data_IF_450846252691
#
_entry.id   IF_450846252691
#
_cell.length_a   1.000
_cell.length_b   1.000
_cell.length_c   1.000
_cell.angle_alpha   90.00
_cell.angle_beta   90.00
_cell.angle_gamma   90.00
#
_symmetry.space_group_name_H-M   'P 1'
#
loop_
_entity.id
_entity.type
_entity.pdbx_description
1 polymer ?
#
# COMPACT_ATOMS: atom_id res chain seq x y z
N UNK A 1 28.74 -39.16 -76.81
CA UNK A 1 29.60 -38.96 -76.32
C UNK A 1 28.90 -37.11 -75.64
N UNK A 2 28.30 -36.24 -76.35
CA UNK A 2 27.18 -35.18 -76.00
C UNK A 2 26.28 -35.59 -75.43
N UNK A 3 25.44 -36.15 -75.31
CA UNK A 3 24.24 -36.57 -74.38
C UNK A 3 24.78 -37.06 -72.80
N UNK A 4 25.78 -37.39 -72.72
CA UNK A 4 26.92 -37.75 -71.79
C UNK A 4 26.95 -36.72 -70.67
N UNK A 5 27.67 -35.95 -71.57
CA UNK A 5 27.91 -34.39 -71.10
C UNK A 5 26.93 -33.45 -70.77
N UNK A 6 25.94 -33.64 -70.92
CA UNK A 6 24.49 -33.40 -70.92
C UNK A 6 24.23 -33.52 -69.78
N UNK A 7 23.98 -34.43 -69.42
CA UNK A 7 23.76 -35.42 -68.10
C UNK A 7 24.34 -34.96 -67.28
N UNK A 8 25.96 -35.35 -67.11
CA UNK A 8 26.59 -34.80 -66.39
C UNK A 8 27.00 -33.34 -65.69
N UNK A 9 26.65 -32.39 -66.89
CA UNK A 9 26.66 -30.90 -66.16
C UNK A 9 24.79 -30.78 -65.40
N UNK A 10 23.56 -30.92 -65.94
CA UNK A 10 22.70 -31.22 -65.01
C UNK A 10 23.17 -32.13 -63.66
N UNK A 11 23.44 -33.13 -63.32
CA UNK A 11 23.73 -33.75 -62.37
C UNK A 11 24.34 -32.89 -61.29
N UNK A 12 25.23 -32.06 -61.81
CA UNK A 12 26.55 -31.58 -60.97
C UNK A 12 25.67 -29.91 -61.22
N UNK A 13 24.73 -29.37 -62.17
CA UNK A 13 24.00 -28.30 -61.32
C UNK A 13 23.14 -29.12 -60.09
N UNK A 14 22.40 -29.80 -60.45
CA UNK A 14 21.26 -30.09 -59.62
C UNK A 14 22.33 -30.37 -57.85
N UNK A 15 23.12 -30.86 -57.76
CA UNK A 15 24.58 -31.14 -56.59
C UNK A 15 24.93 -29.51 -55.98
N UNK A 16 25.02 -28.93 -56.90
CA UNK A 16 25.30 -27.23 -56.63
C UNK A 16 24.01 -26.49 -56.36
N UNK A 17 23.12 -26.91 -56.46
CA UNK A 17 21.47 -25.99 -56.08
C UNK A 17 21.22 -26.81 -54.66
N UNK A 18 21.13 -28.16 -54.22
CA UNK A 18 21.27 -28.70 -53.30
C UNK A 18 22.06 -28.29 -52.03
N UNK A 19 23.51 -27.96 -52.37
CA UNK A 19 24.49 -27.72 -51.12
C UNK A 19 23.90 -26.11 -50.98
N UNK A 20 23.77 -25.65 -51.70
CA UNK A 20 23.47 -24.18 -52.03
C UNK A 20 22.31 -23.80 -51.00
N UNK A 21 21.00 -24.99 -51.24
CA UNK A 21 20.11 -25.06 -50.19
C UNK A 21 20.37 -25.41 -48.78
N UNK A 22 21.26 -26.38 -48.47
CA UNK A 22 21.96 -26.85 -47.57
C UNK A 22 22.64 -25.50 -46.76
N UNK A 23 23.46 -24.96 -47.38
CA UNK A 23 24.08 -23.79 -46.91
C UNK A 23 23.13 -22.81 -46.24
N UNK A 24 22.30 -22.34 -47.27
CA UNK A 24 21.28 -21.86 -46.92
C UNK A 24 20.58 -22.16 -45.85
N UNK A 25 20.05 -23.64 -45.27
CA UNK A 25 19.42 -23.57 -43.97
C UNK A 25 20.00 -23.96 -43.41
N UNK A 26 21.54 -24.34 -43.21
CA UNK A 26 22.12 -23.80 -42.15
C UNK A 26 22.54 -22.28 -41.84
N UNK A 27 22.63 -21.77 -42.39
CA UNK A 27 22.60 -20.30 -41.58
C UNK A 27 21.54 -19.80 -41.50
N UNK A 28 20.78 -19.89 -41.76
CA UNK A 28 19.08 -19.43 -41.68
C UNK A 28 18.97 -20.16 -40.08
N UNK A 29 19.28 -21.64 -39.56
CA UNK A 29 19.41 -22.22 -38.26
C UNK A 29 20.01 -21.19 -37.08
N UNK A 30 21.57 -20.96 -37.83
CA UNK A 30 22.92 -20.48 -36.87
C UNK A 30 21.90 -19.16 -36.54
N UNK A 31 21.36 -18.02 -37.39
CA UNK A 31 20.88 -16.75 -37.94
C UNK A 31 19.45 -17.06 -36.91
N UNK A 32 18.61 -18.22 -36.40
CA UNK A 32 17.19 -18.60 -35.63
C UNK A 32 18.04 -18.82 -34.34
N UNK A 33 19.59 -19.67 -34.20
CA UNK A 33 19.48 -19.42 -33.00
C UNK A 33 20.55 -18.20 -32.42
N UNK A 34 20.93 -17.44 -33.16
CA UNK A 34 21.54 -16.54 -32.63
C UNK A 34 20.23 -15.46 -31.82
N UNK A 35 19.16 -15.50 -33.06
CA UNK A 35 18.19 -14.34 -32.57
C UNK A 35 17.00 -15.06 -30.62
N UNK A 36 16.90 -16.55 -30.90
CA UNK A 36 16.97 -16.33 -29.55
C UNK A 36 17.79 -16.81 -28.63
N UNK A 37 19.13 -17.01 -28.45
CA UNK A 37 20.31 -16.15 -27.60
C UNK A 37 19.86 -14.74 -27.63
N UNK A 38 19.72 -13.82 -28.20
CA UNK A 38 19.66 -12.32 -28.23
C UNK A 38 18.63 -12.19 -27.27
N UNK A 39 17.25 -12.74 -27.47
CA UNK A 39 15.90 -13.10 -26.77
C UNK A 39 16.02 -13.48 -25.56
N UNK A 40 16.80 -14.20 -25.54
CA UNK A 40 16.97 -15.22 -23.63
C UNK A 40 17.85 -14.10 -23.15
N UNK A 41 18.55 -13.61 -23.76
CA UNK A 41 19.90 -12.46 -23.07
C UNK A 41 19.07 -11.18 -23.14
N UNK A 42 18.33 -10.80 -23.26
CA UNK A 42 17.13 -9.54 -23.28
C UNK A 42 16.19 -9.44 -22.48
N UNK A 43 15.57 -10.96 -22.21
CA UNK A 43 14.93 -10.84 -21.02
C UNK A 43 15.56 -10.93 -20.24
N UNK A 44 16.40 -11.81 -19.44
CA UNK A 44 17.45 -12.37 -18.39
C UNK A 44 17.98 -10.64 -18.08
N UNK A 45 18.63 -9.64 -18.76
CA UNK A 45 18.38 -8.02 -18.13
C UNK A 45 17.37 -8.21 -17.99
N UNK A 46 16.50 -7.66 -18.65
CA UNK A 46 15.29 -7.03 -18.06
C UNK A 46 14.82 -8.01 -17.25
N UNK A 47 14.46 -9.12 -17.12
CA UNK A 47 14.22 -9.70 -15.43
C UNK A 47 15.18 -9.40 -14.55
N UNK A 48 16.75 -9.52 -14.50
CA UNK A 48 16.95 -8.84 -13.71
C UNK A 48 17.12 -7.74 -13.13
N UNK A 49 16.99 -6.41 -14.09
CA UNK A 49 17.15 -4.70 -14.27
C UNK A 49 15.59 -4.59 -13.84
N UNK A 50 15.08 -4.81 -14.40
CA UNK A 50 13.40 -4.76 -13.91
C UNK A 50 12.49 -4.88 -12.69
N UNK A 51 13.18 -6.32 -12.36
CA UNK A 51 12.94 -6.31 -10.97
C UNK A 51 14.07 -6.72 -10.32
N UNK A 52 14.06 -5.17 -9.36
CA UNK A 52 15.37 -5.16 -8.36
C UNK A 52 14.59 -5.87 -7.03
N UNK A 53 15.61 -7.13 -7.00
CA UNK A 53 16.11 -7.54 -5.43
C UNK A 53 16.16 -7.03 -4.32
N UNK A 54 15.41 -6.55 -3.59
CA UNK A 54 15.83 -5.22 -2.96
C UNK A 54 16.37 -6.05 -1.63
N UNK A 55 17.94 -5.89 -1.10
CA UNK A 55 18.16 -6.55 -0.14
C UNK A 55 17.94 -6.03 1.41
N UNK A 56 17.00 -6.76 1.94
CA UNK A 56 16.10 -6.11 3.13
C UNK A 56 17.16 -6.52 4.13
N UNK A 57 17.89 -6.09 5.65
CA UNK A 57 18.59 -6.33 6.42
C UNK A 57 17.43 -7.31 7.21
N UNK A 58 17.70 -8.78 7.37
CA UNK A 58 17.28 -9.62 7.97
C UNK A 58 17.14 -9.38 9.71
N UNK A 59 15.94 -9.45 10.17
CA UNK A 59 15.89 -9.52 11.92
C UNK A 59 14.29 -7.55 11.85
N UNK A 60 14.64 -7.61 13.11
CA UNK A 60 13.34 -6.68 13.70
C UNK A 60 14.16 -5.56 14.06
N UNK A 61 13.89 -4.46 14.44
CA UNK A 61 14.90 -3.23 15.19
C UNK A 61 14.57 -3.39 16.49
N UNK A 62 15.40 -3.22 17.36
CA UNK A 62 15.30 -3.61 18.96
C UNK A 62 15.62 -2.07 19.03
N UNK A 63 15.98 -2.45 21.10
CA UNK A 63 16.37 -1.70 21.62
C UNK A 63 17.73 -1.07 21.61
N UNK A 64 18.84 -1.83 21.33
CA UNK A 64 19.98 -1.62 20.06
C UNK A 64 20.07 -0.44 19.28
N UNK A 65 18.74 -0.52 18.70
CA UNK A 65 18.44 0.62 17.37
C UNK A 65 18.77 2.51 18.09
N UNK A 66 18.56 1.99 19.76
CA UNK A 66 18.34 3.29 20.15
C UNK A 66 19.38 3.54 21.14
N UNK A 67 20.85 2.50 20.85
CA UNK A 67 21.71 2.79 22.09
C UNK A 67 22.76 3.26 20.50
N UNK A 68 23.72 4.04 21.53
CA UNK A 68 25.12 4.20 20.76
C UNK A 68 25.36 2.54 20.85
N UNK A 69 26.29 2.04 19.83
CA UNK A 69 26.99 0.75 19.91
C UNK A 69 28.29 0.84 21.03
N UNK A 70 28.29 0.63 22.10
CA UNK A 70 29.03 0.02 23.06
C UNK A 70 30.24 -1.12 22.98
N UNK A 71 31.23 -1.17 22.47
CA UNK A 71 32.03 -2.25 22.63
C UNK A 71 32.58 -2.24 23.51
N UNK A 72 32.25 -3.10 25.26
CA UNK A 72 32.85 -3.70 25.85
C UNK A 72 33.60 -4.91 25.65
N UNK A 73 34.80 -4.84 26.63
CA UNK A 73 35.85 -5.73 26.52
C UNK A 73 35.15 -7.59 26.28
N UNK A 74 33.95 -7.55 26.25
CA UNK A 74 33.22 -8.70 26.33
C UNK A 74 31.78 -9.14 25.41
N UNK A 75 32.55 -8.66 24.15
CA UNK A 75 31.50 -8.63 22.74
C UNK A 75 31.06 -7.95 23.09
N UNK A 76 29.93 -7.89 22.11
CA UNK A 76 28.51 -7.06 21.52
C UNK A 76 27.80 -8.12 22.09
N UNK A 77 27.07 -8.37 22.79
CA UNK A 77 26.18 -9.63 23.66
C UNK A 77 24.86 -8.55 23.74
N UNK A 78 23.99 -9.09 23.03
CA UNK A 78 22.50 -8.72 23.47
C UNK A 78 22.09 -9.25 25.01
N UNK A 79 21.52 -8.50 25.71
CA UNK A 79 21.10 -8.38 26.83
C UNK A 79 19.74 -9.67 26.54
N UNK A 80 18.92 -10.15 27.84
CA UNK A 80 17.93 -10.63 27.53
C UNK A 80 16.93 -10.01 27.21
N UNK A 81 15.77 -10.37 26.41
CA UNK A 81 15.02 -9.28 25.82
C UNK A 81 13.77 -9.35 27.03
N UNK A 82 13.78 -7.66 27.09
CA UNK A 82 13.10 -6.95 27.80
C UNK A 82 11.21 -7.21 28.33
N UNK A 83 11.03 -7.37 28.70
CA UNK A 83 9.49 -7.32 29.30
C UNK A 83 8.81 -6.17 28.18
N UNK A 84 7.51 -6.18 27.53
CA UNK A 84 7.09 -5.44 26.99
C UNK A 84 6.83 -4.45 27.40
N UNK A 85 6.33 -4.09 28.76
CA UNK A 85 5.90 -3.02 29.39
C UNK A 85 7.58 -1.78 29.87
N UNK A 86 8.27 -2.26 30.03
CA UNK A 86 9.79 -2.14 30.40
C UNK A 86 10.27 -1.74 28.69
N UNK A 87 9.73 -2.38 27.47
CA UNK A 87 10.69 -1.93 26.38
C UNK A 87 10.19 -1.40 25.93
N UNK A 88 8.31 -0.71 26.23
CA UNK A 88 8.26 0.42 26.23
C UNK A 88 8.17 2.19 26.94
N UNK A 89 8.39 1.63 28.16
CA UNK A 89 9.00 2.60 28.78
C UNK A 89 10.30 3.48 28.03
N UNK A 90 10.97 2.22 28.09
CA UNK A 90 12.99 2.41 27.55
C UNK A 90 12.48 3.22 26.24
N UNK A 91 11.54 3.14 25.51
CA UNK A 91 10.94 3.52 23.91
C UNK A 91 10.91 5.07 24.25
N UNK A 92 9.55 5.38 24.75
CA UNK A 92 9.22 6.42 25.61
C UNK A 92 10.54 7.14 26.04
N UNK A 93 11.21 6.78 26.65
CA UNK A 93 12.46 7.93 27.51
C UNK A 93 13.07 8.12 26.46
N UNK A 94 13.79 6.92 25.53
CA UNK A 94 14.61 7.47 24.31
C UNK A 94 14.19 7.98 23.38
N UNK A 95 13.16 7.90 23.15
CA UNK A 95 12.47 8.67 21.60
C UNK A 95 12.94 10.50 22.00
N UNK A 96 12.71 10.90 23.29
CA UNK A 96 12.51 12.33 23.60
C UNK A 96 11.12 12.71 23.29
N UNK A 97 10.55 12.62 22.67
CA UNK A 97 9.26 12.49 22.43
C UNK A 97 8.09 12.68 22.97
N UNK A 98 7.30 13.62 23.91
CA UNK A 98 6.33 13.28 24.27
C UNK A 98 4.72 12.82 23.14
N UNK A 99 4.80 11.96 23.85
CA UNK A 99 3.24 11.46 23.45
C UNK A 99 2.39 12.19 23.80
N UNK A 100 1.34 12.40 22.65
CA UNK A 100 0.07 13.13 22.43
C UNK A 100 -1.12 12.12 22.58
N UNK A 101 -1.10 11.06 21.86
CA UNK A 101 -2.31 9.99 21.77
C UNK A 101 -2.05 8.59 22.06
N UNK A 102 -2.74 8.08 23.32
CA UNK A 102 -2.49 7.09 23.67
C UNK A 102 -3.20 5.66 22.79
N UNK A 103 -4.43 6.49 21.82
CA UNK A 103 -4.93 5.21 20.33
C UNK A 103 -4.92 5.72 19.81
N UNK A 104 -4.39 4.89 18.48
CA UNK A 104 -4.80 4.97 17.75
C UNK A 104 -6.28 4.26 16.46
N UNK A 105 -6.66 4.99 15.71
CA UNK A 105 -7.37 4.53 14.54
C UNK A 105 -6.86 4.54 13.36
N UNK A 106 -6.55 3.75 12.54
CA UNK A 106 -6.22 3.88 10.99
C UNK A 106 -7.15 3.73 10.19
N UNK A 107 -7.50 4.05 9.60
CA UNK A 107 -8.88 4.02 8.33
C UNK A 107 -8.30 4.13 7.41
N UNK A 108 -8.09 2.75 6.51
CA UNK A 108 -7.84 2.84 4.99
C UNK A 108 -8.94 3.10 4.36
N UNK A 109 -9.00 3.83 2.97
CA UNK A 109 -10.06 3.88 1.99
C UNK A 109 -9.54 3.25 1.02
N UNK A 110 -9.80 1.93 0.45
CA UNK A 110 -8.87 1.91 -0.89
C UNK A 110 -9.46 2.48 -1.89
N UNK A 111 -8.19 3.07 -2.91
CA UNK A 111 -8.40 3.82 -3.91
C UNK A 111 -9.06 5.09 -3.92
N UNK A 112 -9.37 5.90 -2.48
CA UNK A 112 -9.25 7.45 -2.37
C UNK A 112 -8.34 8.44 -2.82
N UNK A 113 -8.51 9.24 -4.05
CA UNK A 113 -7.90 10.27 -4.73
C UNK A 113 -7.82 11.47 -3.66
N UNK A 114 -6.91 11.75 -3.40
CA UNK A 114 -6.71 12.74 -2.41
C UNK A 114 -7.04 14.14 -2.89
N UNK A 115 -7.84 14.54 -3.83
CA UNK A 115 -7.82 15.73 -4.90
C UNK A 115 -9.24 15.51 -4.65
N UNK A 116 -10.20 14.06 -4.22
CA UNK A 116 -11.23 14.12 -3.76
C UNK A 116 -12.05 14.72 -2.66
N UNK A 117 -10.95 15.40 -1.49
CA UNK A 117 -11.70 15.38 -0.42
C UNK A 117 -10.19 17.18 -0.15
N UNK A 118 -9.17 17.23 -0.77
CA UNK A 118 -8.14 18.25 -0.67
C UNK A 118 -8.44 19.32 -1.59
N UNK A 119 -8.75 18.61 -3.17
CA UNK A 119 -8.63 19.14 -4.19
C UNK A 119 -7.31 19.38 -5.18
N UNK A 120 -6.77 19.82 -5.64
CA UNK A 120 -5.69 20.02 -6.72
C UNK A 120 -5.25 21.10 -7.49
N UNK A 121 -4.01 21.55 -7.51
CA UNK A 121 -3.46 22.62 -7.63
C UNK A 121 -3.53 23.86 -7.82
N UNK A 122 -3.66 24.10 -6.05
CA UNK A 122 -4.48 25.34 -5.35
C UNK A 122 -6.01 25.78 -5.44
N UNK A 123 -6.87 24.80 -6.09
CA UNK A 123 -8.71 24.47 -6.03
C UNK A 123 -9.08 23.37 -5.36
N UNK A 124 -9.73 23.88 -4.43
CA UNK A 124 -10.87 22.96 -3.84
C UNK A 124 -11.38 21.95 -4.73
N UNK A 125 -12.02 21.23 -4.15
CA UNK A 125 -12.13 19.72 -4.52
C UNK A 125 -13.45 20.01 -5.85
N UNK A 126 -13.88 19.53 -6.47
CA UNK A 126 -15.25 19.32 -7.50
C UNK A 126 -16.41 19.57 -5.93
N UNK A 127 -17.78 20.27 -6.66
CA UNK A 127 -18.85 20.64 -5.78
C UNK A 127 -19.51 19.27 -5.10
N UNK A 128 -19.10 18.46 -5.65
CA UNK A 128 -20.09 16.89 -5.51
C UNK A 128 -19.31 16.73 -5.05
N UNK A 129 -17.90 16.32 -5.14
CA UNK A 129 -17.03 15.49 -3.87
C UNK A 129 -17.23 16.29 -2.25
N UNK A 130 -17.25 17.35 -2.45
CA UNK A 130 -17.47 18.39 -1.15
C UNK A 130 -18.60 17.85 -0.64
N UNK A 131 -19.73 18.37 -0.97
CA UNK A 131 -21.51 17.58 -0.64
C UNK A 131 -21.36 16.28 -0.31
N UNK A 132 -20.51 15.44 -0.98
CA UNK A 132 -20.26 13.94 -0.50
C UNK A 132 -19.85 13.48 0.87
N UNK A 133 -19.01 14.97 1.03
CA UNK A 133 -18.08 14.30 2.73
C UNK A 133 -17.91 15.49 3.35
N UNK A 134 -19.31 16.40 3.67
CA UNK A 134 -19.98 17.55 4.92
C UNK A 134 -18.96 17.40 5.89
N UNK A 135 -18.76 16.24 6.28
CA UNK A 135 -18.30 15.97 7.88
C UNK A 135 -16.74 16.38 7.86
N UNK A 136 -15.93 15.82 6.95
CA UNK A 136 -14.78 15.93 6.80
C UNK A 136 -14.27 17.42 6.12
N UNK A 137 -14.86 17.94 5.22
CA UNK A 137 -14.83 19.15 4.79
C UNK A 137 -15.31 20.04 6.23
N UNK A 138 -15.79 19.96 6.95
CA UNK A 138 -16.17 20.78 8.32
C UNK A 138 -14.82 20.69 9.23
N UNK A 139 -14.23 19.90 9.18
CA UNK A 139 -13.11 19.34 9.85
C UNK A 139 -11.82 20.09 9.48
N UNK A 140 -11.82 20.06 8.18
CA UNK A 140 -10.72 20.41 6.96
C UNK A 140 -11.09 22.24 7.24
N UNK A 141 -12.21 22.93 7.21
CA UNK A 141 -12.46 23.92 7.49
C UNK A 141 -12.35 24.27 9.04
N UNK A 142 -12.22 23.53 9.90
CA UNK A 142 -12.59 24.45 11.41
C UNK A 142 -11.24 23.95 11.80
N UNK A 143 -9.99 23.90 11.10
CA UNK A 143 -8.82 23.43 11.69
C UNK A 143 -8.61 22.70 12.87
N UNK A 144 -9.52 21.37 12.67
CA UNK A 144 -9.71 20.06 13.26
C UNK A 144 -8.91 18.75 12.26
N UNK A 145 -8.81 19.26 11.30
CA UNK A 145 -7.95 18.26 10.32
C UNK A 145 -6.77 18.92 9.55
N UNK A 146 -5.25 17.94 9.23
CA UNK A 146 -4.95 18.32 8.22
C UNK A 146 -4.40 17.11 7.64
N UNK A 147 -4.74 17.46 6.10
CA UNK A 147 -5.01 16.68 4.51
C UNK A 147 -3.12 17.05 4.21
N UNK A 148 -2.92 15.75 3.88
CA UNK A 148 -1.96 15.55 2.59
C UNK A 148 -1.80 15.07 1.50
N UNK A 149 -1.78 15.32 0.22
CA UNK A 149 -0.93 14.72 -0.61
C UNK A 149 0.05 13.57 -0.45
N UNK A 150 -0.64 12.57 -0.50
CA UNK A 150 0.40 11.19 0.01
C UNK A 150 0.39 10.88 -1.30
N UNK A 151 1.94 10.27 -1.89
CA UNK A 151 2.34 9.94 -3.27
C UNK A 151 2.50 7.96 -2.71
N UNK A 152 1.36 7.52 -3.37
CA UNK A 152 1.69 6.21 -3.73
C UNK A 152 2.44 5.33 -4.31
N UNK A 153 3.74 5.15 -4.13
CA UNK A 153 4.93 4.79 -5.31
C UNK A 153 3.99 3.95 -5.97
N UNK A 154 4.44 3.60 -7.77
CA UNK A 154 4.31 2.50 -8.20
C UNK A 154 4.76 1.13 -7.78
N UNK A 155 3.83 -0.13 -8.03
CA UNK A 155 2.79 -0.45 -8.12
C UNK A 155 1.70 -0.25 -7.15
N UNK A 156 0.68 0.99 -7.97
CA UNK A 156 -0.43 1.05 -7.19
C UNK A 156 -1.41 0.49 -6.81
N UNK A 157 -0.98 -1.18 -6.07
CA UNK A 157 -1.51 -2.04 -6.05
C UNK A 157 -1.86 -2.37 -4.24
N UNK A 158 -2.58 -2.82 -3.54
CA UNK A 158 -3.26 -3.19 -2.59
C UNK A 158 -2.12 -3.67 -1.57
N UNK A 159 -2.20 -5.03 -1.95
CA UNK A 159 -0.86 -5.02 -0.91
C UNK A 159 0.41 -4.95 -0.87
N UNK A 160 1.18 -4.51 -2.01
CA UNK A 160 2.20 -4.01 -2.06
C UNK A 160 2.46 -2.29 -1.51
N UNK A 161 1.02 -1.56 -1.22
CA UNK A 161 0.92 -0.45 -0.75
C UNK A 161 0.87 -0.16 0.89
N UNK A 162 0.02 -1.53 1.28
CA UNK A 162 0.07 -1.93 2.35
C UNK A 162 1.06 -2.25 3.24
N UNK A 163 2.27 -3.01 3.02
CA UNK A 163 3.80 -3.31 3.00
C UNK A 163 4.49 -1.68 2.79
N UNK A 164 4.30 -1.02 2.18
CA UNK A 164 4.87 0.24 2.32
C UNK A 164 4.56 0.80 3.68
N UNK A 165 3.58 1.06 3.44
CA UNK A 165 2.97 1.92 4.98
C UNK A 165 2.89 1.52 6.05
N UNK A 166 3.47 0.17 6.09
CA UNK A 166 3.55 -0.02 7.59
C UNK A 166 5.44 -0.05 7.53
N UNK A 167 6.08 -0.56 6.77
CA UNK A 167 7.40 -0.62 6.74
C UNK A 167 8.48 0.95 6.35
N UNK A 168 7.37 1.70 5.39
CA UNK A 168 7.99 2.50 5.24
C UNK A 168 8.92 2.49 3.43
N UNK A 169 8.95 0.96 3.22
CA UNK A 169 9.57 0.61 2.21
C UNK A 169 9.13 0.74 0.89
N UNK A 170 9.99 1.10 -0.24
CA UNK A 170 8.98 1.28 -1.64
C UNK A 170 8.71 -0.02 -2.25
N UNK A 171 7.71 -0.26 -2.25
CA UNK A 171 7.23 -1.68 -2.66
C UNK A 171 7.42 -1.68 -4.61
N UNK A 172 7.99 -2.77 -4.45
CA UNK A 172 8.30 -3.44 -6.18
C UNK A 172 7.19 -4.19 -6.43
N UNK A 173 7.77 -4.52 -7.72
CA UNK A 173 6.80 -5.18 -8.69
C UNK A 173 7.02 -6.63 -8.80
N UNK A 174 7.78 -6.73 -7.67
CA UNK A 174 8.74 -7.74 -7.51
C UNK A 174 7.50 -8.58 -6.77
N UNK A 175 6.61 -7.72 -5.49
CA UNK A 175 5.85 -8.18 -4.74
C UNK A 175 4.64 -8.40 -5.33
N UNK A 176 4.14 -8.00 -6.19
CA UNK A 176 2.99 -8.42 -7.17
C UNK A 176 3.14 -9.64 -7.66
N UNK A 177 4.22 -9.82 -8.61
CA UNK A 177 4.91 -11.46 -9.05
C UNK A 177 4.82 -12.32 -7.77
N UNK A 178 5.32 -11.83 -6.83
CA UNK A 178 5.57 -13.25 -5.70
C UNK A 178 4.62 -13.11 -4.70
N UNK A 179 3.10 -12.31 -4.94
CA UNK A 179 2.07 -12.41 -3.71
C UNK A 179 1.13 -13.15 -4.66
N UNK A 180 1.12 -13.85 -5.97
CA UNK A 180 0.52 -14.94 -5.90
C UNK A 180 -0.32 -15.63 -4.99
N UNK A 181 0.53 -15.64 -3.72
CA UNK A 181 0.21 -17.14 -2.74
C UNK A 181 -0.08 -16.34 -1.26
N UNK A 182 -0.10 -14.86 -1.25
CA UNK A 182 -0.32 -13.85 0.23
C UNK A 182 0.74 -14.54 0.99
N UNK A 183 1.68 -13.99 0.94
CA UNK A 183 2.79 -15.59 1.83
C UNK A 183 2.81 -13.67 3.15
N UNK A 184 2.85 -14.27 4.46
CA UNK A 184 3.25 -13.28 5.47
C UNK A 184 4.19 -12.76 5.22
N UNK A 185 4.29 -11.23 5.71
CA UNK A 185 5.26 -10.26 6.09
C UNK A 185 6.15 -10.30 6.99
N UNK A 186 7.54 -10.56 6.54
CA UNK A 186 8.72 -10.54 7.50
C UNK A 186 9.84 -9.82 7.42
N UNK A 187 9.25 -8.40 7.13
CA UNK A 187 10.18 -7.32 7.15
C UNK A 187 9.49 -6.60 8.45
N UNK A 188 10.69 -5.83 9.18
CA UNK A 188 10.67 -4.61 10.21
C UNK A 188 9.02 -4.13 9.81
N UNK A 189 8.58 -3.42 10.55
CA UNK A 189 7.02 -3.09 10.19
C UNK A 189 7.11 -2.32 11.86
N UNK A 190 6.22 -1.16 11.40
CA UNK A 190 5.14 -0.60 12.50
C UNK A 190 4.30 -1.33 13.40
N UNK A 191 3.66 -2.21 12.78
CA UNK A 191 2.67 -3.27 13.40
C UNK A 191 3.56 -4.13 14.69
N UNK A 192 4.39 -4.95 13.89
CA UNK A 192 5.39 -5.55 14.57
C UNK A 192 6.38 -5.19 15.79
N UNK A 193 6.53 -4.14 15.64
CA UNK A 193 7.20 -3.04 16.31
C UNK A 193 5.87 -2.39 17.60
N UNK A 194 5.07 -2.20 17.31
CA UNK A 194 3.49 -2.18 18.14
C UNK A 194 3.20 -3.29 19.01
N UNK A 195 3.12 -4.27 18.46
CA UNK A 195 3.16 -5.71 19.09
C UNK A 195 3.87 -6.27 20.27
N UNK A 196 5.26 -5.91 19.44
CA UNK A 196 6.62 -6.16 20.93
C UNK A 196 6.28 -5.31 21.68
N UNK A 197 6.34 -3.93 21.76
CA UNK A 197 6.12 -3.49 23.14
C UNK A 197 4.65 -3.84 23.52
N UNK A 198 3.70 -4.75 23.01
CA UNK A 198 2.08 -4.90 23.94
C UNK A 198 1.37 -4.32 23.66
N UNK A 199 1.47 -3.46 22.44
CA UNK A 199 0.22 -2.88 21.89
C UNK A 199 -0.63 -3.75 21.64
N UNK A 200 -1.94 -3.68 22.07
CA UNK A 200 -3.05 -4.61 21.61
C UNK A 200 -4.15 -4.26 20.31
N UNK A 201 -3.59 -4.82 19.20
CA UNK A 201 -4.25 -4.70 17.86
C UNK A 201 -5.46 -5.20 17.21
N UNK A 202 -6.03 -3.92 16.95
CA UNK A 202 -7.94 -5.11 16.54
C UNK A 202 -7.48 -4.11 15.04
N UNK A 203 -7.97 -5.44 14.12
CA UNK A 203 -8.22 -5.51 12.15
C UNK A 203 -9.54 -5.69 11.93
N UNK A 204 -10.48 -5.34 11.16
CA UNK A 204 -11.68 -5.04 10.72
C UNK A 204 -11.45 -4.29 9.17
N UNK A 205 -11.93 -5.39 8.22
CA UNK A 205 -11.42 -5.41 6.64
C UNK A 205 -11.01 -6.04 5.62
N UNK A 206 -10.59 -5.74 4.48
CA UNK A 206 -9.82 -6.76 3.78
C UNK A 206 -8.61 -7.61 4.70
N UNK A 207 -8.74 -9.18 4.60
CA UNK A 207 -8.73 -10.07 5.03
C UNK A 207 -6.87 -9.87 4.47
N UNK A 208 -6.39 -9.16 3.47
CA UNK A 208 -5.00 -9.11 3.10
C UNK A 208 -4.05 -8.88 4.71
N UNK A 209 -4.49 -8.16 5.15
CA UNK A 209 -4.07 -8.00 6.69
C UNK A 209 -3.80 -8.92 7.56
N UNK A 210 -4.73 -10.18 7.73
CA UNK A 210 -4.56 -11.22 8.23
C UNK A 210 -3.64 -11.89 7.74
N UNK A 211 -3.32 -12.10 6.22
CA UNK A 211 -2.45 -12.96 5.38
C UNK A 211 -1.43 -12.48 5.62
N UNK A 212 -0.84 -10.89 5.91
CA UNK A 212 0.24 -10.41 5.74
C UNK A 212 0.69 -10.33 7.15
N UNK A 213 0.20 -10.36 7.94
CA UNK A 213 0.26 -9.98 9.61
C UNK A 213 -0.58 -11.53 10.46
N UNK A 214 -0.05 -12.79 10.45
CA UNK A 214 -1.24 -13.83 10.87
C UNK A 214 -1.31 -13.81 12.33
N UNK A 215 -0.50 -13.34 13.19
CA UNK A 215 -0.07 -13.54 14.58
C UNK A 215 -0.36 -11.96 15.60
N UNK A 216 -0.57 -10.92 14.44
CA UNK A 216 -0.73 -9.58 15.47
C UNK A 216 -1.77 -9.06 16.06
N UNK A 217 -2.74 -9.94 15.60
CA UNK A 217 -4.32 -9.04 16.00
C UNK A 217 -4.61 -9.87 17.17
N UNK A 218 -5.22 -8.73 18.14
CA UNK A 218 -5.79 -9.29 19.10
C UNK A 218 -7.42 -9.50 19.25
N UNK A 219 -7.71 -8.94 18.01
CA UNK A 219 -8.99 -9.34 17.55
C UNK A 219 -8.91 -8.97 15.80
N UNK A 220 -9.83 -9.80 15.61
CA UNK A 220 -9.68 -9.62 14.17
C UNK A 220 -11.02 -10.04 13.36
N UNK A 221 -11.36 -9.28 12.39
CA UNK A 221 -12.63 -9.54 11.64
C UNK A 221 -12.43 -9.53 9.89
N UNK A 222 -12.37 -9.90 9.26
CA UNK A 222 -11.50 -10.27 8.04
C UNK A 222 -12.63 -10.36 6.89
N UNK A 223 -12.66 -9.30 5.29
CA UNK A 223 -13.27 -9.57 4.90
C UNK A 223 -12.92 -9.90 3.62
N UNK A 224 -13.66 -10.61 2.34
CA UNK A 224 -13.64 -10.67 1.03
C UNK A 224 -12.95 -9.81 0.38
N UNK A 225 -12.18 -9.47 -0.23
CA UNK A 225 -11.73 -8.60 -1.34
C UNK A 225 -12.38 -9.07 -3.02
N UNK A 226 -12.46 -10.37 -3.07
CA UNK A 226 -12.29 -10.88 -4.15
C UNK A 226 -13.61 -11.01 -5.36
N UNK A 227 -14.71 -10.17 -4.64
CA UNK A 227 -16.03 -9.69 -4.82
C UNK A 227 -16.20 -8.74 -5.44
N UNK A 228 -15.77 -7.76 -6.61
CA UNK A 228 -15.53 -6.19 -6.84
C UNK A 228 -17.00 -5.94 -7.21
N UNK A 229 -17.87 -6.74 -7.41
CA UNK A 229 -19.62 -6.21 -7.40
C UNK A 229 -20.30 -5.55 -6.13
N UNK A 230 -20.03 -6.34 -5.03
CA UNK A 230 -20.26 -5.38 -3.94
C UNK A 230 -19.76 -4.85 -3.84
N UNK A 231 -20.46 -3.74 -3.57
CA UNK A 231 -20.06 -2.45 -2.77
C UNK A 231 -20.75 -1.49 -2.20
N UNK A 232 -21.61 -2.62 -1.17
CA UNK A 232 -22.40 -2.43 -0.08
C UNK A 232 -22.16 -3.07 1.18
N UNK A 233 -22.07 -4.30 0.71
CA UNK A 233 -21.69 -5.28 2.09
C UNK A 233 -20.60 -6.02 2.29
N UNK A 234 -19.67 -5.24 1.43
CA UNK A 234 -18.31 -5.69 2.22
C UNK A 234 -17.72 -4.67 2.80
N UNK A 235 -18.10 -2.86 2.52
CA UNK A 235 -18.26 -2.12 3.89
C UNK A 235 -18.77 -2.21 5.09
N UNK A 236 -20.08 -2.92 4.80
CA UNK A 236 -20.87 -2.86 5.71
C UNK A 236 -20.72 -4.27 6.78
N UNK A 237 -19.59 -5.25 5.95
CA UNK A 237 -18.93 -6.00 7.21
C UNK A 237 -17.65 -5.51 7.92
N UNK A 238 -17.05 -4.10 6.99
CA UNK A 238 -15.68 -3.85 8.30
C UNK A 238 -16.57 -2.96 9.59
N UNK A 239 -17.71 -2.31 8.71
CA UNK A 239 -18.42 -1.53 9.98
C UNK A 239 -18.87 -2.17 11.43
N UNK A 240 -19.72 -3.58 10.52
CA UNK A 240 -20.49 -3.89 11.79
C UNK A 240 -20.22 -4.36 13.20
N UNK A 241 -18.97 -4.23 13.49
CA UNK A 241 -18.06 -4.26 14.99
C UNK A 241 -17.86 -2.93 15.10
N UNK A 242 -17.76 -1.58 14.61
CA UNK A 242 -17.36 -0.35 14.96
C UNK A 242 -17.86 -0.06 16.18
N UNK A 243 -18.82 -0.17 16.60
CA UNK A 243 -19.63 0.60 17.69
C UNK A 243 -19.25 0.06 19.00
N UNK A 244 -19.05 -1.55 18.51
CA UNK A 244 -18.27 -1.62 19.59
C UNK A 244 -17.28 -2.09 20.02
N UNK A 245 -16.21 -1.57 19.04
CA UNK A 245 -14.64 -1.39 19.52
C UNK A 245 -14.26 -0.53 19.96
N UNK A 246 -15.29 0.70 19.88
CA UNK A 246 -15.20 2.23 19.73
C UNK A 246 -15.75 2.03 20.89
N UNK A 247 -16.36 1.27 21.61
CA UNK A 247 -17.22 1.56 23.27
C UNK A 247 -16.04 0.64 24.26
N UNK A 248 -15.64 -0.21 23.53
CA UNK A 248 -14.32 -0.88 23.73
C UNK A 248 -12.67 0.20 24.47
N UNK A 249 -11.98 -0.27 25.89
CA UNK A 249 -10.56 0.29 25.84
C UNK A 249 -9.75 -0.58 26.29
N UNK A 250 -9.78 -1.58 25.80
CA UNK A 250 -8.75 -2.69 26.13
C UNK A 250 -7.91 -2.93 24.58
N UNK A 251 -8.17 -2.22 23.49
CA UNK A 251 -6.84 -1.74 22.46
C UNK A 251 -6.28 -0.62 22.22
N UNK A 252 -5.33 -0.67 21.90
CA UNK A 252 -4.31 0.28 21.47
C UNK A 252 -4.18 1.07 19.96
N UNK A 253 -4.50 0.32 19.24
CA UNK A 253 -4.61 0.58 17.78
C UNK A 253 -5.81 -0.08 17.11
N UNK A 254 -6.67 0.32 16.24
CA UNK A 254 -7.86 -0.43 15.51
C UNK A 254 -7.21 0.24 13.87
N UNK A 255 -7.45 -0.92 13.20
CA UNK A 255 -7.40 -0.55 11.90
C UNK A 255 -8.63 -0.85 10.99
N UNK A 256 -8.91 -0.16 10.13
CA UNK A 256 -10.08 -0.75 9.61
C UNK A 256 -9.90 -0.25 7.69
N UNK A 257 -10.38 -1.21 6.90
CA UNK A 257 -10.26 -1.03 5.50
C UNK A 257 -11.07 -1.69 4.84
N UNK A 258 -11.64 -0.36 3.95
CA UNK A 258 -12.85 -0.08 3.52
C UNK A 258 -12.61 -0.38 2.21
N UNK A 259 -13.07 -0.98 1.05
CA UNK A 259 -12.69 -1.15 -0.22
C UNK A 259 -13.94 -1.10 -1.37
N UNK A 260 -14.85 -0.78 -0.83
CA UNK A 260 -16.28 -0.73 -1.64
C UNK A 260 -16.34 0.69 -2.51
N UNK A 261 -14.99 1.91 -2.67
CA UNK A 261 -14.75 3.03 -2.79
C UNK A 261 -14.23 2.58 -4.43
N UNK A 262 -12.94 1.76 -4.10
CA UNK A 262 -12.40 0.97 -5.58
C UNK A 262 -13.24 -0.11 -5.89
N UNK A 263 -14.19 -0.53 -5.54
CA UNK A 263 -14.82 -1.07 -6.40
C UNK A 263 -16.04 -0.62 -7.02
N UNK A 264 -16.18 0.67 -6.54
CA UNK A 264 -17.38 1.39 -7.34
C UNK A 264 -16.35 2.34 -8.75
N UNK A 265 -14.91 2.52 -8.51
CA UNK A 265 -14.01 2.78 -9.54
C UNK A 265 -14.26 2.07 -10.33
N UNK A 266 -13.69 0.29 -10.21
CA UNK A 266 -13.70 -0.88 -11.08
C UNK A 266 -14.83 -0.68 -11.98
N UNK A 267 -15.89 -0.84 -11.63
CA UNK A 267 -17.69 -0.89 -12.30
C UNK A 267 -17.91 0.34 -13.06
N UNK A 268 -17.64 1.41 -12.72
CA UNK A 268 -17.93 2.96 -13.59
C UNK A 268 -17.39 4.32 -13.39
N UNK A 269 -15.75 4.14 -12.66
CA UNK A 269 -15.45 4.65 -13.27
C UNK A 269 -15.64 5.92 -11.83
N UNK A 270 -14.53 7.28 -11.88
CA UNK A 270 -14.50 8.22 -10.58
C UNK A 270 -15.95 8.95 -11.00
N UNK A 271 -16.47 9.11 -12.08
CA UNK A 271 -18.11 9.93 -12.42
C UNK A 271 -19.35 8.76 -12.33
N UNK A 272 -18.72 7.20 -11.46
CA UNK A 272 -20.35 6.53 -11.63
C UNK A 272 -21.20 7.30 -10.54
N UNK A 273 -22.11 6.74 -11.48
CA UNK A 273 -23.41 7.05 -9.89
C UNK A 273 -23.28 6.78 -8.65
N UNK A 274 -22.34 5.68 -8.33
CA UNK A 274 -22.33 5.36 -6.93
C UNK A 274 -21.03 6.44 -6.29
N UNK A 275 -20.98 6.71 -6.48
CA UNK A 275 -18.98 7.39 -5.89
C UNK A 275 -19.66 8.37 -4.91
N UNK A 276 -20.72 9.52 -5.10
CA UNK A 276 -21.37 10.12 -4.32
C UNK A 276 -21.79 9.59 -3.04
N UNK A 277 -23.08 8.19 -3.27
CA UNK A 277 -23.28 7.49 -2.26
C UNK A 277 -21.75 6.80 -1.66
N UNK A 278 -20.99 6.22 -2.03
CA UNK A 278 -19.87 6.06 -1.63
C UNK A 278 -18.91 6.71 -0.62
N UNK A 279 -18.78 7.69 -0.91
CA UNK A 279 -18.00 9.28 -0.52
C UNK A 279 -19.37 9.31 1.00
N UNK A 280 -20.11 9.42 0.69
CA UNK A 280 -21.16 10.16 2.32
C UNK A 280 -21.23 8.59 3.27
N UNK A 281 -21.13 7.95 2.49
CA UNK A 281 -20.57 6.84 3.36
C UNK A 281 -19.65 6.48 4.42
N UNK A 282 -18.87 6.50 4.13
CA UNK A 282 -17.53 6.96 4.44
C UNK A 282 -16.95 8.18 5.41
N UNK A 283 -17.50 9.19 4.82
CA UNK A 283 -17.57 10.70 5.69
C UNK A 283 -18.49 9.91 6.65
N UNK A 284 -19.53 9.24 6.88
CA UNK A 284 -20.50 9.19 7.69
C UNK A 284 -19.92 7.94 9.09
N UNK A 285 -19.04 7.44 8.00
CA UNK A 285 -17.37 6.73 9.32
C UNK A 285 -17.04 7.55 10.02
N UNK A 286 -15.74 8.27 9.06
CA UNK A 286 -15.08 9.29 9.82
C UNK A 286 -15.59 9.70 10.80
N UNK A 287 -17.19 10.49 10.54
CA UNK A 287 -18.32 11.04 11.67
C UNK A 287 -18.18 10.43 12.53
N UNK A 288 -18.75 9.15 12.58
CA UNK A 288 -19.42 8.21 13.43
C UNK A 288 -17.56 8.08 14.95
N UNK A 289 -16.43 7.77 14.02
CA UNK A 289 -15.33 7.39 14.69
C UNK A 289 -15.04 8.83 15.34
N UNK A 290 -14.92 9.94 15.05
CA UNK A 290 -14.21 10.79 15.61
C UNK A 290 -15.39 11.62 16.52
N UNK A 291 -16.59 11.40 15.99
CA UNK A 291 -17.71 11.53 17.29
C UNK A 291 -17.31 10.51 18.98
N UNK A 292 -16.91 9.39 18.65
CA UNK A 292 -16.57 8.30 19.89
C UNK A 292 -15.80 8.89 20.49
N UNK A 293 -14.47 9.06 19.36
CA UNK A 293 -13.26 9.44 20.33
C UNK A 293 -13.45 10.93 21.10
N UNK A 294 -14.01 11.74 20.32
CA UNK A 294 -13.97 13.10 21.77
C UNK A 294 -15.65 13.00 22.39
N UNK A 295 -16.15 12.33 22.43
CA UNK A 295 -17.13 12.21 23.23
C UNK A 295 -16.70 11.22 24.80
N UNK A 296 -15.42 10.75 24.91
CA UNK A 296 -14.50 10.42 25.72
C UNK A 296 -14.16 11.72 26.64
N UNK A 297 -14.52 12.07 27.84
CA UNK A 297 -14.17 13.41 28.45
C UNK A 297 -12.69 13.07 29.62
N UNK A 298 -12.36 11.98 29.36
CA UNK A 298 -11.27 11.53 30.53
C UNK A 298 -10.17 12.02 29.24
N UNK A 299 -9.29 12.30 29.80
CA UNK A 299 -7.97 13.09 29.53
C UNK A 299 -7.18 11.89 29.13
N UNK A 300 -7.43 10.67 29.71
CA UNK A 300 -6.51 9.86 30.03
C UNK A 300 -6.61 8.80 28.08
N UNK A 301 -7.32 9.29 27.50
CA UNK A 301 -7.33 8.10 25.93
C UNK A 301 -7.51 8.61 24.47
N UNK A 302 -6.47 9.75 24.85
CA UNK A 302 -6.61 10.63 23.46
C UNK A 302 -6.19 9.45 22.24
N UNK A 303 -7.44 9.91 21.30
CA UNK A 303 -7.00 8.86 20.23
C UNK A 303 -6.60 9.75 19.23
N UNK A 304 -5.97 9.22 17.93
CA UNK A 304 -5.42 10.36 17.10
C UNK A 304 -6.66 9.61 16.17
N UNK A 305 -7.75 10.26 15.27
CA UNK A 305 -7.77 9.35 13.69
C UNK A 305 -7.02 9.64 12.80
N UNK A 306 -6.36 8.51 11.94
CA UNK A 306 -5.75 8.72 10.34
C UNK A 306 -6.24 8.09 9.14
N UNK A 307 -6.94 8.77 8.81
CA UNK A 307 -7.82 8.43 7.22
C UNK A 307 -6.60 8.25 6.15
N UNK A 308 -6.43 7.35 5.38
CA UNK A 308 -5.45 7.22 4.72
C UNK A 308 -6.21 6.69 3.13
N UNK A 309 -5.50 6.91 2.15
CA UNK A 309 -5.68 6.14 1.22
C UNK A 309 -4.38 5.21 0.73
N UNK A 310 -4.35 4.15 0.57
CA UNK A 310 -3.45 2.93 -0.20
C UNK A 310 -3.07 3.83 -1.42
N UNK A 311 -3.80 3.94 -2.75
CA UNK A 311 -3.43 4.37 -4.03
C UNK A 311 -5.00 5.14 -4.22
N UNK A 312 -4.52 6.05 -5.23
CA UNK A 312 -5.69 7.25 -5.96
C UNK A 312 -6.48 5.78 -7.37
N UNK A 313 -7.23 6.19 -8.10
CA UNK A 313 -7.14 5.52 -9.21
C UNK A 313 -7.50 6.56 -10.74
N UNK A 314 -7.36 5.92 -11.86
CA UNK A 314 -7.54 6.50 -13.24
C UNK A 314 -9.04 6.99 -13.40
N UNK A 315 -9.05 8.04 -14.25
CA UNK A 315 -10.72 8.37 -14.40
C UNK A 315 -11.60 7.23 -14.90
N UNK A 316 -11.41 5.78 -15.22
CA UNK A 316 -12.17 4.52 -15.69
C UNK A 316 -11.71 4.12 -14.44
N UNK A 317 -11.55 3.73 -12.96
CA UNK A 317 -11.58 3.48 -11.81
C UNK A 317 -10.24 2.11 -11.97
N UNK A 318 -8.93 2.23 -13.04
CA UNK A 318 -7.87 1.49 -12.84
C UNK A 318 -7.10 2.18 -12.17
N UNK A 319 -5.99 1.62 -11.74
CA UNK A 319 -4.83 1.45 -11.11
C UNK A 319 -3.93 0.37 -11.39
N UNK A 320 -2.78 0.71 -10.26
CA UNK A 320 -1.46 -0.39 -11.13
C UNK A 320 -0.34 0.23 -11.77
N UNK A 321 -0.61 1.24 -12.30
CA UNK A 321 0.64 2.21 -12.81
C UNK A 321 1.35 3.37 -12.17
N UNK A 322 1.75 4.32 -12.86
CA UNK A 322 2.34 5.30 -12.00
C UNK A 322 2.08 6.81 -12.63
N UNK A 323 0.33 6.78 -13.17
CA UNK A 323 -0.27 7.89 -13.46
C UNK A 323 -0.56 8.79 -12.30
N UNK A 324 -0.55 9.99 -12.21
CA UNK A 324 -0.66 11.02 -11.20
C UNK A 324 -1.85 10.68 -10.50
N UNK A 325 -3.26 10.42 -11.20
CA UNK A 325 -4.23 9.43 -10.92
C UNK A 325 -4.27 8.56 -9.96
N UNK A 326 -3.20 7.46 -10.00
CA UNK A 326 -3.10 6.31 -9.44
C UNK A 326 -2.22 6.56 -8.25
N UNK A 327 -1.45 7.67 -8.24
CA UNK A 327 -0.40 7.98 -7.38
C UNK A 327 -0.69 8.73 -5.88
N UNK A 328 -1.74 9.58 -6.63
CA UNK A 328 -2.21 10.99 -5.55
C UNK A 328 -3.48 10.49 -4.90
N UNK A 329 -2.35 9.86 -3.75
CA UNK A 329 -3.62 8.78 -2.43
C UNK A 329 -3.79 10.17 -1.15
N UNK A 330 -4.97 9.71 -0.29
CA UNK A 330 -4.82 10.96 0.70
C UNK A 330 -4.48 10.43 1.86
N UNK A 331 -4.08 11.35 2.26
CA UNK A 331 -3.57 11.40 4.40
C UNK A 331 -4.15 12.02 4.66
N UNK A 332 -5.03 12.23 5.67
CA UNK A 332 -5.76 13.10 6.33
C UNK A 332 -5.37 12.72 8.19
N UNK A 333 -4.77 13.55 8.74
CA UNK A 333 -5.12 13.49 10.46
C UNK A 333 -6.09 13.92 11.19
N UNK A 334 -6.71 13.68 12.05
CA UNK A 334 -7.73 14.45 13.00
C UNK A 334 -7.65 14.08 14.19
N UNK A 335 -7.83 14.96 15.42
CA UNK A 335 -7.28 14.63 16.78
C UNK A 335 -7.25 15.96 17.33
N UNK A 336 -7.04 15.89 18.79
CA UNK A 336 -7.16 17.43 19.47
C UNK A 336 -5.38 18.37 19.72
N UNK A 337 -4.40 17.45 18.94
CA UNK A 337 -3.48 18.22 18.67
C UNK A 337 -3.55 19.06 17.06
N UNK A 338 -4.26 18.25 16.35
CA UNK A 338 -4.06 18.83 14.72
C UNK A 338 -4.46 20.15 14.96
N UNK A 339 -5.34 20.92 16.15
CA UNK A 339 -6.14 22.26 16.12
C UNK A 339 -5.12 23.39 16.02
N UNK A 340 -4.91 23.99 14.87
CA UNK A 340 -4.68 24.97 14.71
C UNK A 340 -5.02 26.11 14.66
N UNK A 341 -4.48 27.71 15.17
CA UNK A 341 -5.59 28.89 15.13
C UNK A 341 -5.31 29.59 13.72
N UNK A 342 -4.80 29.04 12.80
CA UNK A 342 -4.55 29.46 11.46
C UNK A 342 -4.65 28.06 10.17
N UNK A 343 -5.78 27.87 9.55
CA UNK A 343 -5.34 26.71 8.39
C UNK A 343 -6.06 27.33 7.23
N UNK A 344 -5.29 26.96 5.53
CA UNK A 344 -6.16 27.43 5.01
C UNK A 344 -6.19 25.59 4.61
N UNK A 345 -7.23 25.13 4.04
CA UNK A 345 -7.67 23.72 4.17
C UNK A 345 -7.34 22.98 2.72
N UNK A 346 -7.05 24.25 2.03
CA UNK A 346 -6.77 23.37 0.14
C UNK A 346 -5.66 24.55 -0.12
N UNK A 347 -4.96 25.01 0.90
CA UNK A 347 -2.79 25.23 0.71
C UNK A 347 -2.55 23.68 0.44
N UNK A 348 -2.05 23.35 -0.76
CA UNK A 348 -1.44 22.19 -0.67
C UNK A 348 -0.07 22.14 0.13
N UNK A 349 -0.44 20.50 0.51
CA UNK A 349 0.58 20.18 2.06
C UNK A 349 1.34 19.33 0.99
N UNK A 350 1.84 19.12 -0.22
CA UNK A 350 2.75 17.70 -0.53
C UNK A 350 3.98 17.43 0.20
N UNK A 351 3.63 16.33 0.98
CA UNK A 351 4.33 15.88 1.69
C UNK A 351 4.87 14.57 2.62
N UNK A 352 4.28 13.51 1.79
CA UNK A 352 4.46 12.25 2.48
C UNK A 352 4.64 11.28 1.16
N UNK A 353 5.53 10.57 0.93
CA UNK A 353 5.74 9.29 -0.19
C UNK A 353 4.87 8.29 1.08
N UNK A 354 4.28 7.58 0.95
CA UNK A 354 3.49 6.23 1.32
C UNK A 354 3.88 5.05 0.85
#
# INVERSE_FOLDING_TARGET
PERRKKKNRAAAAIATADRGREAMGAAVAEWTVAAVLLQVAGLSLFLYGFFPVKPTLPGFSGAESYRAPSCGPVGCGEGPALPPDQLRSLYRELSEVPHVYDRLVLMVIDGLPAEFVLGRGGKPPAREMMESMPYTQSLLAGCRAVGYHAKAAPPTVTMPRLKAMVSGAIGGFLDVALNFNTQAFLDDNILDQLHTIGYKLVMLGDETWIKLFPTLFYRQDGVSSFYVKDTVEVDFNVSRHLESELAAKDWDALILHYLGLDHVGHIGGRQSNLMTPKLKEMDDVIRRIHAAVTSIQDNSHRTLLVVVSDHGMTEVGNHGGSSYEETDSLALFIGHSVESSHCSPYDQKEALQV
#
